data_IF_155796486366
#
_entry.id   IF_155796486366
#
_cell.length_a   1.000
_cell.length_b   1.000
_cell.length_c   1.000
_cell.angle_alpha   90.00
_cell.angle_beta   90.00
_cell.angle_gamma   90.00
#
_symmetry.space_group_name_H-M   'P 1'
#
loop_
_entity.id
_entity.type
_entity.pdbx_description
1 polymer ?
#
# COMPACT_ATOMS: atom_id res chain seq x y z
N UNK A 1 6.55 26.99 9.96
CA UNK A 1 5.52 27.63 10.35
C UNK A 1 4.43 27.38 9.77
N UNK A 2 3.22 26.91 10.05
CA UNK A 2 2.07 26.84 9.15
C UNK A 2 1.91 27.68 8.52
N UNK A 3 1.59 28.11 6.92
CA UNK A 3 1.33 28.69 5.78
C UNK A 3 -0.36 29.38 6.52
N UNK A 4 -0.46 30.22 6.99
CA UNK A 4 -1.32 30.66 7.32
C UNK A 4 -2.47 31.07 6.18
N UNK A 5 -3.01 30.54 5.45
CA UNK A 5 -3.81 30.24 3.94
C UNK A 5 -5.34 30.44 4.43
N UNK A 6 -6.19 31.12 4.02
CA UNK A 6 -7.55 30.81 4.01
C UNK A 6 -8.30 29.79 4.11
N UNK A 7 -8.30 28.86 3.44
CA UNK A 7 -8.61 27.42 3.53
C UNK A 7 -7.66 26.76 3.54
N UNK A 8 -7.15 26.20 4.75
CA UNK A 8 -6.15 25.18 4.59
C UNK A 8 -6.51 23.58 4.40
N UNK A 9 -6.00 23.31 3.67
CA UNK A 9 -5.96 21.19 3.27
C UNK A 9 -6.41 20.34 4.09
N UNK A 10 -7.30 19.76 4.04
CA UNK A 10 -7.27 18.52 5.38
C UNK A 10 -6.33 17.81 5.33
N UNK A 11 -5.80 16.97 6.11
CA UNK A 11 -4.99 16.39 5.94
C UNK A 11 -4.97 15.31 5.37
N UNK A 12 -5.98 14.13 4.55
CA UNK A 12 -6.45 13.21 3.87
C UNK A 12 -6.25 14.27 2.14
N UNK A 13 -6.46 15.44 2.46
CA UNK A 13 -6.23 16.21 1.18
C UNK A 13 -4.90 16.61 0.39
N UNK A 14 -3.60 16.77 1.63
CA UNK A 14 -2.95 16.29 1.82
C UNK A 14 -1.87 15.37 1.24
N UNK A 15 -2.06 14.47 1.57
CA UNK A 15 -2.17 13.14 1.73
C UNK A 15 -2.47 12.75 0.20
N UNK A 16 -3.43 12.83 -0.16
CA UNK A 16 -4.30 12.36 -1.37
C UNK A 16 -2.95 13.07 -2.43
N UNK A 17 -2.98 14.40 -2.64
CA UNK A 17 -2.08 15.04 -3.61
C UNK A 17 -0.75 14.51 -3.52
N UNK A 18 -0.03 14.31 -2.58
CA UNK A 18 1.56 13.45 -2.08
C UNK A 18 1.43 12.46 -2.90
N UNK A 19 0.66 11.10 -2.79
CA UNK A 19 0.39 10.02 -2.75
C UNK A 19 0.08 10.34 -4.93
N UNK A 20 -0.89 11.32 -5.42
CA UNK A 20 -1.00 11.38 -6.41
C UNK A 20 0.34 11.85 -7.44
N UNK A 21 1.03 12.45 -6.77
CA UNK A 21 2.31 13.02 -7.07
C UNK A 21 3.80 11.81 -6.98
N UNK A 22 3.61 10.88 -6.51
CA UNK A 22 4.18 9.93 -6.58
C UNK A 22 4.13 8.44 -7.03
N UNK A 23 2.45 8.83 -7.68
CA UNK A 23 2.06 7.83 -8.45
C UNK A 23 1.26 6.60 -8.04
N UNK A 24 1.33 6.66 -6.35
CA UNK A 24 0.26 5.41 -5.53
C UNK A 24 -0.48 5.65 -4.90
N UNK A 25 -1.25 4.66 -4.70
CA UNK A 25 -3.01 4.97 -4.29
C UNK A 25 -2.75 4.00 -3.43
N UNK A 26 -3.66 4.38 -1.73
CA UNK A 26 -4.07 3.38 -0.90
C UNK A 26 -5.21 2.71 -1.54
N UNK A 27 -5.05 1.30 -1.60
CA UNK A 27 -5.73 -0.04 -1.97
C UNK A 27 -6.41 -0.95 -0.54
N UNK A 28 -7.22 -0.96 -0.12
CA UNK A 28 -7.60 -1.95 1.02
C UNK A 28 -8.55 -3.21 0.43
N UNK A 29 -7.62 -4.26 0.91
CA UNK A 29 -8.57 -5.61 0.92
C UNK A 29 -9.02 -6.03 2.38
N UNK A 30 -10.12 -6.66 1.90
CA UNK A 30 -10.75 -7.56 2.72
C UNK A 30 -10.37 -8.57 3.19
N UNK A 31 -9.37 -9.14 4.13
CA UNK A 31 -9.43 -11.01 3.80
C UNK A 31 -9.65 -11.44 4.86
N UNK A 32 -9.46 -12.60 5.25
CA UNK A 32 -9.38 -13.73 6.17
C UNK A 32 -8.95 -13.39 7.38
N UNK A 33 -9.03 -13.45 8.74
CA UNK A 33 -7.16 -12.81 9.64
C UNK A 33 -6.70 -14.19 9.34
N UNK A 34 -6.18 -15.61 9.00
CA UNK A 34 -5.30 -16.28 8.85
C UNK A 34 -4.63 -16.09 7.35
N UNK A 35 -5.04 -15.65 6.50
CA UNK A 35 -4.39 -14.78 5.11
C UNK A 35 -3.84 -13.57 5.97
N UNK A 36 -3.93 -12.79 6.50
CA UNK A 36 -3.38 -11.86 7.06
C UNK A 36 -1.66 -12.22 8.13
N UNK A 37 -2.31 -13.18 8.96
CA UNK A 37 -1.13 -13.64 9.80
C UNK A 37 -0.12 -14.10 8.92
N UNK A 38 -0.51 -15.35 7.75
CA UNK A 38 -0.21 -15.94 6.65
C UNK A 38 1.10 -14.62 6.15
N UNK A 39 0.20 -13.43 5.54
CA UNK A 39 0.91 -12.58 4.64
C UNK A 39 2.39 -11.68 6.04
N UNK A 40 1.69 -11.70 7.16
CA UNK A 40 2.95 -11.22 8.02
C UNK A 40 3.47 -11.96 8.20
N UNK A 41 3.80 -13.36 9.04
CA UNK A 41 4.60 -14.13 8.63
C UNK A 41 5.58 -14.49 8.02
N UNK A 42 4.95 -14.55 6.52
CA UNK A 42 6.00 -14.61 5.32
C UNK A 42 6.61 -13.24 4.78
N UNK A 43 6.07 -12.20 5.24
CA UNK A 43 6.66 -11.07 4.80
C UNK A 43 8.03 -10.85 6.11
N UNK A 44 7.67 -11.11 7.54
CA UNK A 44 8.51 -10.97 8.40
C UNK A 44 10.01 -12.25 7.61
N UNK A 45 9.46 -13.47 7.45
CA UNK A 45 10.76 -14.36 7.51
C UNK A 45 11.12 -14.83 5.87
N UNK A 46 10.66 -13.06 5.25
CA UNK A 46 11.49 -12.89 3.78
C UNK A 46 12.15 -11.43 4.23
N UNK A 47 12.01 -10.81 4.96
CA UNK A 47 12.19 -9.81 5.17
C UNK A 47 12.10 -7.98 3.98
N UNK A 48 10.88 -8.44 3.64
CA UNK A 48 10.22 -7.47 2.95
C UNK A 48 8.97 -7.30 2.93
N UNK A 49 8.52 -5.88 3.05
CA UNK A 49 7.25 -5.04 3.16
C UNK A 49 6.49 -6.35 2.98
N UNK A 50 4.88 -6.20 3.39
CA UNK A 50 3.89 -7.03 2.77
C UNK A 50 3.12 -6.40 1.61
N UNK A 51 3.46 -5.37 1.36
CA UNK A 51 2.92 -5.10 -0.29
C UNK A 51 3.53 -5.55 -1.37
N UNK A 52 5.07 -5.37 -1.19
CA UNK A 52 5.91 -5.94 -1.89
C UNK A 52 5.61 -7.86 -2.27
N UNK A 53 5.60 -8.31 -1.13
CA UNK A 53 5.16 -9.48 -1.10
C UNK A 53 3.96 -9.73 -2.02
N UNK A 54 3.22 -8.99 -1.86
CA UNK A 54 1.88 -9.33 -2.77
C UNK A 54 1.78 -9.27 -4.03
N UNK A 55 2.64 -7.93 -4.13
CA UNK A 55 2.85 -7.36 -5.70
C UNK A 55 3.49 -8.62 -6.66
N UNK A 56 4.77 -9.13 -5.52
CA UNK A 56 5.82 -10.22 -6.28
C UNK A 56 5.19 -11.37 -6.59
N UNK A 57 3.99 -11.66 -5.92
CA UNK A 57 2.93 -12.90 -5.87
C UNK A 57 2.19 -12.81 -7.00
N UNK A 58 1.71 -11.42 -7.26
CA UNK A 58 0.56 -11.20 -8.42
C UNK A 58 1.57 -11.38 -9.88
N UNK A 59 2.72 -11.09 -9.30
CA UNK A 59 3.77 -10.92 -11.06
C UNK A 59 4.04 -12.09 -11.12
N UNK A 60 4.17 -13.06 -9.97
CA UNK A 60 4.23 -14.68 -10.26
C UNK A 60 3.31 -15.31 -10.76
N UNK A 61 2.15 -14.97 -10.41
CA UNK A 61 0.78 -15.81 -11.27
C UNK A 61 0.26 -14.75 -12.38
N UNK A 62 0.74 -13.74 -12.67
CA UNK A 62 0.98 -13.12 -14.75
C UNK A 62 1.96 -13.95 -15.07
N UNK A 63 3.05 -14.06 -14.78
CA UNK A 63 4.45 -15.45 -15.74
C UNK A 63 3.79 -16.81 -15.91
N UNK A 64 2.88 -17.60 -15.08
CA UNK A 64 2.37 -18.61 -15.38
C UNK A 64 0.78 -18.50 -16.47
N UNK A 65 0.48 -17.65 -16.63
CA UNK A 65 -0.29 -17.41 -17.73
C UNK A 65 0.18 -17.11 -18.97
N UNK A 66 1.27 -16.52 -19.48
CA UNK A 66 2.17 -16.37 -20.74
C UNK A 66 3.17 -17.77 -20.60
#
# INVERSE_FOLDING_TARGET
MPKIVASPKTQTQIQKESNARRGVKNKAFTLKLDDIELIKSLSKRLGIPQNQLIMDAVRAYQRQLD
#
